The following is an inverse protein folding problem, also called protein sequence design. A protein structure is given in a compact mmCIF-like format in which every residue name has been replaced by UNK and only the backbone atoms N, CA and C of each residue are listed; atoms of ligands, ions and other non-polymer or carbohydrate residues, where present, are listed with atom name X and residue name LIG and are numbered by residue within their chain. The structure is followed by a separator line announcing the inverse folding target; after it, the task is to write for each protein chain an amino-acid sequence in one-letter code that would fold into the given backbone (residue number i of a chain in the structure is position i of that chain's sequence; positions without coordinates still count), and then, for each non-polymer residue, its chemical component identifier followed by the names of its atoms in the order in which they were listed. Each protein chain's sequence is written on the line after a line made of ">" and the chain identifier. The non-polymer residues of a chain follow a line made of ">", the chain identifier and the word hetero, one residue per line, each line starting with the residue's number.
data_IF_916308949895
#
_entry.id   IF_916308949895
#
_cell.length_a   1.000
_cell.length_b   1.000
_cell.length_c   1.000
_cell.angle_alpha   90.00
_cell.angle_beta   90.00
_cell.angle_gamma   90.00
#
_symmetry.space_group_name_H-M   'P 1'
#
loop_
_entity.id
_entity.type
_entity.pdbx_description
1 polymer ?
#
# COMPACT_ATOMS: atom_id res chain seq x y z
N UNK A 1 17.53 28.46 1.60
CA UNK A 1 16.16 29.36 1.24
C UNK A 1 15.08 28.08 1.22
N UNK A 2 14.45 27.57 2.16
CA UNK A 2 13.14 26.59 2.18
C UNK A 2 11.92 26.97 1.54
N UNK A 3 11.75 26.34 -0.01
CA UNK A 3 10.83 26.63 -0.56
C UNK A 3 9.62 25.64 0.76
N UNK A 4 8.94 26.73 1.21
CA UNK A 4 7.63 25.87 2.18
C UNK A 4 6.43 25.93 0.86
N UNK A 5 6.75 24.70 -0.11
CA UNK A 5 5.95 24.06 -0.78
C UNK A 5 4.51 23.92 -0.42
N UNK A 6 3.36 24.20 -0.81
CA UNK A 6 2.02 23.32 -0.35
C UNK A 6 2.06 21.88 -0.29
N UNK A 7 1.41 21.45 1.11
CA UNK A 7 1.24 20.02 1.01
C UNK A 7 1.40 19.08 0.23
N UNK A 8 0.51 19.53 -0.93
CA UNK A 8 -0.28 18.76 -1.65
C UNK A 8 1.01 18.24 -2.49
N UNK A 9 1.77 19.24 -3.03
CA UNK A 9 3.18 19.32 -3.68
C UNK A 9 4.44 18.47 -2.75
N UNK A 10 4.41 18.15 -1.88
CA UNK A 10 5.31 17.75 -0.73
C UNK A 10 4.94 16.64 -0.74
N UNK A 11 3.69 16.19 -0.74
CA UNK A 11 3.51 14.53 -0.82
C UNK A 11 3.88 13.90 -2.27
N UNK A 12 3.02 14.74 -3.76
CA UNK A 12 3.29 14.42 -4.91
C UNK A 12 4.99 13.48 -4.79
N UNK A 13 5.93 14.86 -4.98
CA UNK A 13 6.87 14.61 -5.24
C UNK A 13 7.88 13.10 -4.24
N UNK A 14 7.19 13.91 -2.86
CA UNK A 14 7.83 12.34 -1.97
C UNK A 14 7.31 10.70 -2.51
N UNK A 15 6.05 10.94 -3.07
CA UNK A 15 5.75 9.71 -3.69
C UNK A 15 6.29 9.34 -4.93
N UNK A 16 6.67 10.28 -5.78
CA UNK A 16 7.30 10.44 -7.43
C UNK A 16 9.08 9.84 -6.69
N UNK A 17 9.35 10.46 -5.77
CA UNK A 17 11.12 10.17 -5.38
C UNK A 17 10.98 8.96 -4.87
N UNK A 18 10.18 8.28 -4.43
CA UNK A 18 10.08 6.63 -4.32
C UNK A 18 9.74 5.69 -5.17
N UNK A 19 9.00 6.08 -5.92
CA UNK A 19 8.52 5.07 -6.74
C UNK A 19 9.27 5.65 -8.38
N UNK A 20 10.21 6.78 -8.17
CA UNK A 20 11.33 6.78 -9.73
C UNK A 20 12.35 6.33 -9.26
N UNK A 21 12.91 6.61 -8.23
CA UNK A 21 14.57 6.34 -7.15
C UNK A 21 15.11 8.07 -7.59
N UNK A 22 14.21 8.39 -8.49
CA UNK A 22 14.75 9.99 -8.27
C UNK A 22 15.04 10.51 -7.12
N UNK A 23 15.88 11.63 -7.24
CA UNK A 23 15.68 12.47 -6.01
C UNK A 23 14.97 14.34 -5.91
N UNK A 24 14.57 13.83 -4.45
CA UNK A 24 13.46 14.98 -4.60
C UNK A 24 13.62 16.45 -5.46
N UNK A 25 15.28 16.89 -5.17
CA UNK A 25 15.64 17.81 -6.07
C UNK A 25 15.40 17.47 -7.66
N UNK A 26 15.88 16.46 -8.19
CA UNK A 26 15.48 16.20 -9.73
C UNK A 26 13.88 16.22 -9.98
N UNK A 27 12.95 15.74 -9.58
CA UNK A 27 11.93 15.84 -9.30
C UNK A 27 11.07 17.22 -9.74
N UNK A 28 11.51 18.57 -8.61
CA UNK A 28 11.66 19.70 -8.59
C UNK A 28 11.76 20.20 -9.98
N UNK A 29 13.10 19.86 -10.20
CA UNK A 29 13.81 20.20 -11.92
C UNK A 29 12.82 19.98 -12.84
N UNK A 30 12.85 18.84 -12.59
CA UNK A 30 11.56 18.36 -13.74
C UNK A 30 10.52 18.98 -13.86
N UNK A 31 9.71 19.27 -12.98
CA UNK A 31 8.48 19.53 -13.25
C UNK A 31 8.64 21.30 -13.48
N UNK A 32 9.88 22.22 -13.04
CA UNK A 32 10.05 23.21 -13.36
C UNK A 32 10.28 23.47 -14.82
N UNK A 33 11.13 22.71 -15.54
CA UNK A 33 11.36 22.55 -16.70
C UNK A 33 10.16 22.45 -17.35
N UNK A 34 9.22 21.68 -17.32
CA UNK A 34 7.83 21.53 -18.06
C UNK A 34 8.04 20.18 -18.67
N UNK A 35 8.91 19.56 -18.35
CA UNK A 35 8.98 18.35 -18.69
C UNK A 35 8.31 17.18 -17.77
N UNK A 36 6.80 16.76 -18.50
CA UNK A 36 6.20 16.14 -18.48
C UNK A 36 6.54 14.23 -18.41
N UNK A 37 7.50 13.87 -17.93
CA UNK A 37 7.66 12.26 -17.92
C UNK A 37 6.26 11.76 -16.92
N UNK A 38 5.51 12.09 -17.71
CA UNK A 38 4.53 11.55 -17.24
C UNK A 38 4.38 9.34 -17.28
N UNK A 39 5.08 9.28 -16.80
CA UNK A 39 5.25 8.01 -16.26
C UNK A 39 3.53 7.69 -15.41
N UNK A 40 2.75 7.87 -15.90
CA UNK A 40 1.39 7.58 -14.96
C UNK A 40 1.81 6.47 -14.34
N UNK A 41 1.76 6.64 -12.99
CA UNK A 41 1.31 5.59 -12.22
C UNK A 41 0.47 4.66 -12.75
N UNK A 42 0.30 3.81 -12.57
CA UNK A 42 -0.80 3.56 -12.37
C UNK A 42 -1.88 3.68 -11.08
N UNK A 43 -3.18 4.51 -11.61
CA UNK A 43 -4.05 5.45 -10.71
C UNK A 43 -4.15 4.30 -9.87
N UNK A 44 -4.47 2.97 -9.80
CA UNK A 44 -4.47 2.30 -8.51
C UNK A 44 -3.53 2.17 -7.45
N UNK A 45 -2.44 2.23 -8.05
CA UNK A 45 -1.03 2.56 -6.82
C UNK A 45 -1.15 4.09 -6.32
N UNK A 46 -1.56 5.16 -7.57
CA UNK A 46 -1.43 6.04 -6.57
C UNK A 46 -2.71 5.95 -5.70
N UNK A 47 -3.60 5.67 -5.73
CA UNK A 47 -4.67 6.08 -4.66
C UNK A 47 -4.16 5.47 -3.52
N UNK A 48 -3.83 4.30 -3.30
CA UNK A 48 -3.71 3.29 -2.75
C UNK A 48 -1.94 4.15 -1.76
N UNK A 49 -1.11 4.35 -2.30
CA UNK A 49 0.13 5.24 -1.64
C UNK A 49 -0.57 6.65 -1.18
N UNK A 50 -1.75 7.54 -1.44
CA UNK A 50 -2.24 8.71 -0.86
C UNK A 50 -3.28 8.11 0.44
N UNK A 51 -3.60 6.46 0.10
CA UNK A 51 -4.33 6.10 1.54
C UNK A 51 -3.56 5.73 2.73
N UNK A 52 -1.94 5.11 2.02
CA UNK A 52 -1.25 4.95 3.14
C UNK A 52 -0.44 6.11 4.25
N UNK A 53 -0.76 7.44 3.08
CA UNK A 53 -0.76 8.78 3.84
C UNK A 53 -1.24 8.77 5.15
N UNK A 54 -2.66 8.59 4.68
CA UNK A 54 -3.91 8.95 5.54
C UNK A 54 -3.52 8.15 6.64
N UNK A 55 -3.43 6.61 6.43
CA UNK A 55 -3.09 5.87 7.36
C UNK A 55 -1.84 6.10 8.53
N UNK A 56 -1.16 6.65 7.70
CA UNK A 56 0.13 7.26 8.36
C UNK A 56 -0.30 8.28 9.68
N UNK A 57 -0.90 8.91 9.51
CA UNK A 57 -1.40 10.01 10.14
C UNK A 57 -2.54 9.76 11.59
N UNK A 58 -3.02 8.37 11.21
CA UNK A 58 -4.00 8.19 12.22
C UNK A 58 -3.26 8.28 14.01
N UNK A 59 -4.29 8.35 14.84
CA UNK A 59 -3.65 8.70 16.10
C UNK A 59 -4.60 7.33 16.78
N UNK A 60 -3.92 7.66 18.20
CA UNK A 60 -4.37 6.57 18.99
C UNK A 60 -6.18 6.95 19.03
N UNK A 61 -7.06 5.98 19.32
CA UNK A 61 -8.25 5.81 19.02
C UNK A 61 -9.06 6.25 17.61
N UNK A 62 -8.40 6.73 16.94
CA UNK A 62 -8.49 7.25 15.51
C UNK A 62 -10.05 6.81 15.12
N UNK A 63 -10.54 5.16 15.70
CA UNK A 63 -11.88 4.34 15.21
C UNK A 63 -12.43 4.39 16.41
N UNK A 64 -12.86 6.04 17.50
CA UNK A 64 -13.52 5.68 18.26
C UNK A 64 -13.44 4.38 19.39
N UNK A 65 -12.79 3.32 19.38
CA UNK A 65 -13.00 2.23 19.90
C UNK A 65 -12.00 1.65 20.20
N UNK A 66 -10.71 2.77 20.84
CA UNK A 66 -9.32 2.16 21.32
C UNK A 66 -8.28 1.81 20.83
N UNK A 67 -8.56 2.27 18.90
CA UNK A 67 -7.45 1.62 18.20
C UNK A 67 -6.29 2.13 18.34
N UNK A 68 -4.82 1.45 18.45
CA UNK A 68 -3.44 1.92 18.08
C UNK A 68 -3.26 2.60 17.02
N UNK A 69 -2.78 3.55 16.65
CA UNK A 69 -1.86 4.20 15.78
C UNK A 69 -1.32 2.91 14.64
N UNK A 70 -0.77 3.43 13.23
CA UNK A 70 -0.36 2.56 12.53
C UNK A 70 1.04 2.95 12.52
N UNK A 71 1.94 1.94 13.24
CA UNK A 71 3.55 2.29 13.24
C UNK A 71 4.18 2.61 11.87
N UNK A 72 5.04 3.17 11.98
CA UNK A 72 5.83 3.48 10.78
C UNK A 72 6.23 2.75 10.05
N UNK A 73 6.58 1.75 10.79
CA UNK A 73 7.54 0.26 10.24
C UNK A 73 6.52 -0.68 9.22
N UNK A 74 5.44 -0.31 9.88
CA UNK A 74 4.34 -1.34 8.89
C UNK A 74 3.77 -0.31 8.00
N UNK A 75 3.09 0.56 8.00
CA UNK A 75 3.36 1.68 6.38
C UNK A 75 4.33 1.84 5.71
N UNK A 76 5.68 1.79 6.52
CA UNK A 76 6.52 1.42 5.09
C UNK A 76 7.11 -0.33 5.02
N UNK A 77 6.62 -0.74 5.64
CA UNK A 77 6.45 -2.21 4.59
C UNK A 77 5.23 -2.59 3.61
N UNK A 78 4.28 -1.83 4.06
CA UNK A 78 3.02 -1.93 2.88
C UNK A 78 3.54 -1.21 1.86
N UNK A 79 3.94 -0.05 2.05
CA UNK A 79 4.74 0.57 0.85
C UNK A 79 5.29 0.04 -0.12
N UNK A 80 6.61 -0.49 0.78
CA UNK A 80 7.53 -1.35 -0.32
C UNK A 80 6.80 -2.71 -0.89
N UNK A 81 5.69 -3.44 -0.52
CA UNK A 81 5.33 -4.00 -0.97
C UNK A 81 4.13 -3.60 -2.47
N UNK A 82 3.25 -2.72 -2.09
CA UNK A 82 2.27 -2.69 -3.00
C UNK A 82 2.99 -1.89 -4.10
N UNK A 83 3.92 -1.13 -3.87
CA UNK A 83 4.84 -0.49 -5.47
C UNK A 83 5.20 -1.99 -6.33
N UNK A 84 5.60 -2.96 -5.95
CA UNK A 84 5.80 -3.80 -7.07
C UNK A 84 4.55 -5.05 -7.14
N UNK A 85 3.74 -4.74 -6.67
CA UNK A 85 2.33 -5.62 -7.01
C UNK A 85 1.73 -5.49 -8.23
N UNK A 86 1.91 -6.49 -9.00
CA UNK A 86 1.23 -6.26 -10.67
C UNK A 86 -0.62 -5.99 -10.64
N UNK A 87 -1.47 -6.49 -9.35
CA UNK A 87 -2.69 -6.03 -9.06
C UNK A 87 -2.62 -5.47 -7.32
N UNK A 88 -2.80 -4.63 -7.56
CA UNK A 88 -3.29 -3.75 -6.49
C UNK A 88 -4.26 -4.10 -5.61
N UNK A 89 -4.09 -4.30 -4.12
CA UNK A 89 -5.44 -4.00 -3.54
C UNK A 89 -6.35 -3.52 -3.00
N UNK A 90 -7.26 -3.66 -2.22
CA UNK A 90 -7.96 -2.30 -1.40
C UNK A 90 -6.89 -2.64 -0.08
N UNK A 91 -6.96 -1.45 0.83
CA UNK A 91 -6.21 -1.30 1.70
C UNK A 91 -6.96 -0.97 2.81
N UNK A 92 -6.85 -1.43 4.44
CA UNK A 92 -7.70 -0.74 5.43
C UNK A 92 -6.32 -1.32 6.84
N UNK A 93 -6.59 0.19 7.68
CA UNK A 93 -6.08 0.19 9.09
C UNK A 93 -6.92 -1.13 9.75
N UNK A 94 -5.76 -1.78 10.58
CA UNK A 94 -6.91 -2.28 11.44
C UNK A 94 -6.43 -2.07 13.00
N UNK A 95 -7.32 -1.64 14.60
CA UNK A 95 -7.28 -1.86 15.50
C UNK A 95 -5.71 -1.97 16.30
N UNK A 96 -5.26 -2.96 15.63
CA UNK A 96 -3.98 -3.43 16.45
C UNK A 96 -2.82 -3.45 15.91
N UNK A 97 -1.90 -1.82 15.41
CA UNK A 97 -0.78 -1.87 14.58
C UNK A 97 -0.93 -2.40 13.35
N UNK A 98 -1.63 -3.17 12.54
CA UNK A 98 -1.79 -3.50 11.13
C UNK A 98 -2.44 -2.78 9.41
N UNK A 99 -1.83 -3.45 8.59
CA UNK A 99 -2.47 -3.11 7.52
C UNK A 99 -3.36 -4.47 6.71
N UNK A 100 -4.40 -4.61 6.72
CA UNK A 100 -5.03 -5.16 5.98
C UNK A 100 -4.77 -5.19 4.65
N UNK A 101 -4.59 -5.64 3.49
CA UNK A 101 -4.92 -5.58 2.15
C UNK A 101 -6.15 -6.83 1.78
N UNK A 102 -6.52 -6.43 0.69
CA UNK A 102 -7.84 -7.57 0.42
C UNK A 102 -7.86 -7.53 -1.00
N UNK A 103 -8.67 -8.74 -2.10
CA UNK A 103 -8.83 -9.05 -3.14
C UNK A 103 -9.49 -9.57 -3.17
N UNK A 104 -11.47 -8.89 -3.72
CA UNK A 104 -12.39 -9.37 -4.50
C UNK A 104 -12.47 -10.60 -5.59
N UNK A 105 -12.54 -11.77 -5.95
CA UNK A 105 -12.43 -12.49 -6.75
C UNK A 105 -14.30 -12.32 -7.17
N UNK A 106 -14.52 -13.55 -8.19
CA UNK A 106 -15.78 -13.64 -8.73
C UNK A 106 -16.36 -14.23 -7.16
N UNK A 107 -17.64 -14.60 -7.43
CA UNK A 107 -18.67 -15.75 -7.06
C UNK A 107 -18.96 -15.93 -5.38
N UNK A 108 -18.17 -14.34 -4.97
CA UNK A 108 -18.12 -14.11 -3.32
C UNK A 108 -16.63 -14.38 -2.94
N UNK A 109 -15.72 -14.86 -3.73
CA UNK A 109 -14.39 -15.39 -3.88
C UNK A 109 -13.61 -14.13 -3.43
N UNK A 110 -12.62 -14.63 -1.94
CA UNK A 110 -11.67 -13.39 -1.06
C UNK A 110 -10.68 -13.84 -0.84
N UNK A 111 -10.20 -12.72 -0.56
CA UNK A 111 -8.37 -12.73 -0.43
C UNK A 111 -8.09 -11.92 0.58
N UNK A 112 -7.78 -12.19 2.00
CA UNK A 112 -7.21 -10.75 2.79
C UNK A 112 -5.89 -11.49 3.50
N UNK A 113 -5.27 -10.71 3.50
CA UNK A 113 -3.86 -10.84 4.18
C UNK A 113 -3.32 -9.74 5.22
N UNK A 114 -2.96 -9.56 6.09
CA UNK A 114 -2.60 -9.08 7.04
C UNK A 114 -0.79 -8.60 6.93
N UNK A 115 -0.94 -7.13 7.11
CA UNK A 115 1.03 -6.82 7.36
C UNK A 115 0.52 -6.13 9.08
N UNK A 116 2.16 -7.10 9.42
CA UNK A 116 2.27 -6.78 10.90
C UNK A 116 3.55 -6.21 10.83
N UNK A 117 4.28 -5.90 11.91
CA UNK A 117 5.74 -5.52 12.09
C UNK A 117 6.74 -7.24 12.16
N UNK A 118 5.79 -7.96 11.95
CA UNK A 118 6.62 -9.37 11.78
C UNK A 118 6.78 -9.33 10.38
N UNK A 119 7.73 -10.09 10.08
CA UNK A 119 8.19 -10.97 8.80
C UNK A 119 7.06 -11.98 7.44
N UNK A 120 6.61 -11.86 8.34
CA UNK A 120 5.46 -12.80 7.12
C UNK A 120 4.08 -12.19 7.22
N UNK A 121 3.48 -12.52 6.13
CA UNK A 121 1.71 -12.30 5.84
C UNK A 121 1.00 -13.28 6.46
N UNK A 122 -0.04 -12.81 7.22
CA UNK A 122 -1.25 -14.09 7.52
C UNK A 122 -1.98 -13.91 6.07
N UNK A 123 -2.54 -14.66 5.60
CA UNK A 123 -3.82 -15.06 4.85
C UNK A 123 -4.91 -15.43 5.10
N UNK A 124 -6.03 -15.28 4.66
CA UNK A 124 -7.46 -16.02 4.73
C UNK A 124 -7.98 -15.64 3.27
N UNK A 125 -8.31 -16.69 2.68
CA UNK A 125 -8.81 -16.98 1.21
C UNK A 125 -9.72 -17.71 1.30
N UNK A 126 -10.99 -17.05 0.78
CA UNK A 126 -12.34 -18.09 0.62
C UNK A 126 -12.08 -17.96 -1.14
N UNK A 127 -12.51 -19.56 -1.74
CA UNK A 127 -12.30 -19.76 -3.45
C UNK A 127 -14.19 -19.66 -3.96
N UNK A 128 -13.71 -20.21 -5.01
CA UNK A 128 -14.94 -19.48 -5.92
C UNK A 128 -16.14 -20.30 -5.75
N UNK A 129 -15.82 -22.03 -4.95
CA UNK A 129 -17.01 -23.14 -4.63
C UNK A 129 -16.80 -22.62 -2.65
N UNK A 130 -16.56 -21.54 -2.10
CA UNK A 130 -16.44 -21.06 -0.47
C UNK A 130 -15.87 -22.05 0.13
N UNK A 131 -14.57 -22.42 -0.10
CA UNK A 131 -13.69 -23.14 0.61
C UNK A 131 -12.99 -22.08 0.83
N UNK A 132 -13.24 -22.19 2.78
CA UNK A 132 -12.04 -21.34 3.40
C UNK A 132 -10.37 -22.06 3.72
N UNK A 133 -9.32 -21.13 3.36
CA UNK A 133 -8.16 -21.77 3.31
C UNK A 133 -7.53 -20.51 4.28
N UNK A 134 -6.56 -20.93 5.16
CA UNK A 134 -5.41 -20.07 6.11
C UNK A 134 -3.95 -20.54 5.44
N UNK A 135 -3.39 -19.38 6.11
CA UNK A 135 -1.89 -19.56 5.53
C UNK A 135 -1.10 -18.34 5.92
N UNK A 136 0.58 -18.87 5.59
CA UNK A 136 1.40 -17.72 5.78
C UNK A 136 2.05 -17.63 4.27
N UNK A 137 2.60 -15.88 4.21
CA UNK A 137 3.54 -16.49 2.82
C UNK A 137 4.86 -15.67 3.88
N UNK A 138 5.59 -15.51 2.84
CA UNK A 138 7.19 -14.44 3.16
C UNK A 138 6.24 -13.11 2.73
N UNK A 139 6.63 -12.09 3.77
CA UNK A 139 6.40 -10.82 3.34
C UNK A 139 7.21 -10.02 1.94
N UNK A 140 7.01 -10.38 0.87
CA UNK A 140 7.81 -10.05 -0.13
C UNK A 140 6.38 -10.09 -1.73
N UNK A 141 6.70 -8.77 -2.81
CA UNK A 141 6.00 -9.13 -3.06
C UNK A 141 5.84 -9.96 -4.38
N UNK A 142 7.20 -10.68 -4.39
CA UNK A 142 7.02 -12.09 -5.15
C UNK A 142 5.87 -12.83 -4.94
N UNK A 143 5.88 -13.31 -3.45
CA UNK A 143 5.33 -14.18 -2.71
C UNK A 143 3.71 -13.98 -2.73
N UNK A 144 3.49 -12.45 -2.70
CA UNK A 144 2.47 -11.91 -3.02
C UNK A 144 1.90 -11.93 -4.34
N UNK A 145 2.38 -11.45 -5.52
CA UNK A 145 1.72 -11.49 -6.30
C UNK A 145 1.59 -13.45 -6.88
N UNK A 146 2.41 -14.22 -6.72
CA UNK A 146 1.95 -15.81 -6.22
C UNK A 146 0.82 -16.12 -6.19
N UNK A 147 0.34 -15.53 -5.04
CA UNK A 147 -0.55 -16.03 -4.08
C UNK A 147 -2.05 -15.59 -4.72
N UNK A 148 -1.87 -14.30 -5.49
CA UNK A 148 -2.57 -12.83 -5.85
C UNK A 148 -2.91 -13.93 -7.59
N UNK A 149 -2.32 -14.12 -8.19
CA UNK A 149 -2.35 -14.46 -9.33
C UNK A 149 -3.24 -16.02 -9.18
N UNK A 150 -2.44 -17.72 -8.41
CA UNK A 150 -3.54 -18.50 -7.98
C UNK A 150 -4.53 -18.22 -7.63
N UNK A 151 -5.15 -17.13 -6.39
CA UNK A 151 -6.45 -17.00 -6.73
C UNK A 151 -7.43 -16.08 -7.42
N UNK A 152 -7.15 -15.74 -8.70
CA UNK A 152 -7.59 -15.54 -9.90
C UNK A 152 -7.59 -16.14 -10.93
N UNK A 153 -6.83 -17.46 -10.91
CA UNK A 153 -6.60 -18.30 -11.45
C UNK A 153 -8.05 -19.62 -11.66
#
# INVERSE_FOLDING_TARGET
>A
MFLQLPYEIKSEIKTESSLTGKSVRQILLDKLRGGTVEKEFPSELRKNLLKLYEIKSLKRNWNGNRAKPISRKVVNKTKALIINLEKQPQIFPTANDSIQIEYDGENNSYLELQITKYNDLSYFKVDKEGKEVTGTIPCSSFALNALVKEFYE
#
